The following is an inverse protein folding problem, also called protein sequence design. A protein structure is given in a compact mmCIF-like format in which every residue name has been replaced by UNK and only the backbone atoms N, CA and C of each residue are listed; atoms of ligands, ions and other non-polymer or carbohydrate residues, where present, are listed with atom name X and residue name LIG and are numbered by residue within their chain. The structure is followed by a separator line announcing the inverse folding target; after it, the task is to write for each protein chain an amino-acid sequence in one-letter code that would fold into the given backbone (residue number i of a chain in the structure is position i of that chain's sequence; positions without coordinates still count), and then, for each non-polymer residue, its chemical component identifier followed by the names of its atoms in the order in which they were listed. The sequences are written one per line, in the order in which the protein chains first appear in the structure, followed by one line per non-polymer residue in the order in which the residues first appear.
data_IF_051895311319
#
_entry.id   IF_051895311319
#
_cell.length_a   1.000
_cell.length_b   1.000
_cell.length_c   1.000
_cell.angle_alpha   90.00
_cell.angle_beta   90.00
_cell.angle_gamma   90.00
#
_symmetry.space_group_name_H-M   'P 1'
#
loop_
_entity.id
_entity.type
_entity.pdbx_description
1 polymer ?
#
# COMPACT_ATOMS: atom_id res chain seq x y z
N UNK A 1 -22.76 4.59 12.13
CA UNK A 1 -23.25 3.30 12.69
C UNK A 1 -24.68 2.44 11.73
N UNK A 2 -23.61 1.28 11.12
CA UNK A 2 -24.32 0.37 10.37
C UNK A 2 -25.34 0.42 10.34
N UNK A 3 -26.56 0.33 9.50
CA UNK A 3 -28.42 -0.03 10.28
C UNK A 3 -27.91 -1.65 9.64
N UNK A 4 -27.43 -2.04 8.23
CA UNK A 4 -27.33 -3.54 8.52
C UNK A 4 -26.45 -4.57 9.34
N UNK A 5 -25.67 -3.69 10.14
CA UNK A 5 -25.19 -4.85 11.49
C UNK A 5 -26.87 -4.89 12.41
N UNK A 6 -27.09 -3.68 12.73
CA UNK A 6 -28.23 -3.68 13.83
C UNK A 6 -29.49 -4.55 13.21
N UNK A 7 -29.82 -4.80 11.89
CA UNK A 7 -30.72 -5.48 11.60
C UNK A 7 -30.34 -7.09 11.18
N UNK A 8 -28.63 -7.29 11.06
CA UNK A 8 -28.25 -8.58 10.91
C UNK A 8 -28.33 -9.09 12.29
N UNK A 9 -27.77 -8.57 13.51
CA UNK A 9 -27.86 -9.25 15.07
C UNK A 9 -29.46 -8.83 15.54
N UNK A 10 -30.33 -8.25 15.04
CA UNK A 10 -31.66 -8.25 15.60
C UNK A 10 -32.26 -9.47 14.79
N UNK A 11 -32.07 -9.95 13.94
CA UNK A 11 -33.13 -11.23 13.17
C UNK A 11 -31.92 -12.11 13.55
N UNK A 12 -30.64 -12.55 13.80
CA UNK A 12 -29.84 -13.66 14.50
C UNK A 12 -30.95 -13.71 16.48
N UNK A 13 -30.61 -12.47 17.06
CA UNK A 13 -31.20 -12.98 17.99
C UNK A 13 -33.26 -13.17 17.83
N UNK A 14 -33.42 -12.54 17.03
CA UNK A 14 -35.05 -13.06 16.88
C UNK A 14 -35.06 -14.84 16.81
N UNK A 15 -34.25 -14.96 15.78
CA UNK A 15 -33.82 -16.54 15.05
C UNK A 15 -33.47 -17.71 16.60
N UNK A 16 -32.34 -17.00 17.34
CA UNK A 16 -32.58 -17.89 18.72
C UNK A 16 -33.35 -18.00 19.76
N UNK A 17 -34.05 -16.68 19.48
CA UNK A 17 -35.51 -16.64 20.66
C UNK A 17 -36.62 -17.49 20.23
N UNK A 18 -36.78 -17.62 18.85
CA UNK A 18 -37.70 -18.69 18.25
C UNK A 18 -37.08 -20.01 18.56
N UNK A 19 -36.11 -20.36 18.31
CA UNK A 19 -35.36 -21.91 18.82
C UNK A 19 -35.67 -21.80 20.40
N UNK A 20 -35.25 -21.12 20.52
CA UNK A 20 -35.42 -21.02 22.38
C UNK A 20 -36.69 -21.46 23.03
N UNK A 21 -37.81 -20.50 22.20
CA UNK A 21 -39.52 -20.78 22.19
C UNK A 21 -39.61 -21.92 22.20
N UNK A 22 -39.72 -22.09 20.42
CA UNK A 22 -40.09 -23.97 20.18
C UNK A 22 -39.73 -25.12 20.94
N UNK A 23 -38.21 -24.53 21.36
CA UNK A 23 -37.64 -26.12 22.19
C UNK A 23 -37.88 -26.08 23.91
N UNK A 24 -38.48 -24.68 24.35
CA UNK A 24 -38.87 -24.78 25.67
C UNK A 24 -40.49 -24.98 26.00
N UNK A 25 -41.19 -24.63 25.30
CA UNK A 25 -42.61 -24.48 25.47
C UNK A 25 -43.07 -25.08 24.27
N UNK A 26 -42.82 -25.94 23.29
CA UNK A 26 -43.58 -26.98 22.48
C UNK A 26 -43.24 -28.41 22.66
N UNK A 27 -44.00 -29.33 22.63
CA UNK A 27 -44.08 -30.67 22.89
C UNK A 27 -43.13 -31.24 21.46
N UNK A 28 -43.63 -30.30 20.22
CA UNK A 28 -43.23 -31.17 19.10
C UNK A 28 -41.71 -31.29 18.43
N UNK A 29 -41.07 -32.57 18.47
CA UNK A 29 -39.48 -32.55 17.90
C UNK A 29 -39.88 -32.46 16.79
N UNK A 30 -40.74 -32.16 15.74
CA UNK A 30 -40.32 -31.78 14.40
C UNK A 30 -40.70 -30.15 13.85
N UNK A 31 -40.78 -29.31 15.17
CA UNK A 31 -41.26 -27.62 14.99
C UNK A 31 -39.81 -27.71 15.74
N UNK A 32 -39.22 -27.77 16.78
CA UNK A 32 -37.95 -27.63 17.02
C UNK A 32 -37.18 -27.81 16.36
N UNK A 33 -36.45 -29.38 15.47
CA UNK A 33 -36.07 -29.48 14.57
C UNK A 33 -35.83 -28.72 13.23
N UNK A 34 -37.10 -28.12 12.67
CA UNK A 34 -36.98 -27.28 11.67
C UNK A 34 -36.45 -25.55 12.43
N UNK A 35 -36.98 -25.35 13.32
CA UNK A 35 -36.45 -24.05 13.79
C UNK A 35 -34.84 -24.03 14.32
N UNK A 36 -34.49 -25.09 14.04
CA UNK A 36 -32.76 -25.66 14.86
C UNK A 36 -32.46 -25.52 13.12
N UNK A 37 -33.06 -26.11 12.11
CA UNK A 37 -32.13 -25.65 10.66
C UNK A 37 -32.58 -24.62 10.15
N UNK A 38 -33.59 -23.68 10.62
CA UNK A 38 -33.72 -22.42 9.99
C UNK A 38 -32.85 -21.50 11.07
N UNK A 39 -32.44 -21.67 11.75
CA UNK A 39 -31.47 -21.08 11.99
C UNK A 39 -29.67 -21.44 11.91
N UNK A 40 -29.72 -22.48 11.37
CA UNK A 40 -28.36 -22.73 11.19
C UNK A 40 -28.58 -22.16 9.46
N UNK A 41 -29.45 -22.25 8.30
CA UNK A 41 -29.38 -21.32 7.58
C UNK A 41 -29.32 -20.05 7.63
N UNK A 42 -29.88 -19.28 8.70
CA UNK A 42 -29.46 -17.97 9.18
C UNK A 42 -28.42 -18.01 9.52
N UNK A 43 -27.62 -18.36 10.20
CA UNK A 43 -26.65 -18.32 10.57
C UNK A 43 -25.56 -18.25 9.18
N UNK A 44 -25.67 -19.03 8.30
CA UNK A 44 -25.05 -19.40 7.12
C UNK A 44 -24.74 -18.19 6.41
N UNK A 45 -26.04 -18.00 6.23
CA UNK A 45 -26.26 -16.73 5.25
C UNK A 45 -26.29 -15.41 5.76
N UNK A 46 -25.76 -15.09 6.96
CA UNK A 46 -25.00 -14.00 7.42
C UNK A 46 -23.73 -14.36 7.80
N UNK A 47 -23.01 -15.64 8.04
CA UNK A 47 -21.50 -15.79 7.91
C UNK A 47 -20.85 -14.87 7.19
N UNK A 48 -20.87 -14.50 5.95
CA UNK A 48 -19.99 -13.55 5.29
C UNK A 48 -20.06 -11.79 6.24
N UNK A 49 -21.12 -11.54 6.72
CA UNK A 49 -21.34 -10.37 7.67
C UNK A 49 -20.71 -10.69 8.73
N UNK A 50 -21.01 -11.88 9.14
CA UNK A 50 -20.61 -11.92 10.60
C UNK A 50 -18.78 -11.96 10.73
N UNK A 51 -18.51 -12.47 9.65
CA UNK A 51 -16.82 -12.68 9.53
C UNK A 51 -15.89 -11.30 9.19
N UNK A 52 -16.64 -10.26 8.38
CA UNK A 52 -16.18 -9.14 7.79
C UNK A 52 -15.95 -8.30 8.97
N UNK A 53 -17.15 -8.07 9.44
CA UNK A 53 -17.69 -7.61 11.14
C UNK A 53 -15.96 -8.09 11.98
N UNK A 54 -15.64 -9.26 12.59
CA UNK A 54 -14.59 -9.26 13.40
C UNK A 54 -13.26 -9.13 12.69
N UNK A 55 -13.69 -9.47 11.02
CA UNK A 55 -11.84 -8.89 10.66
C UNK A 55 -11.81 -7.31 11.00
N UNK A 56 -12.80 -6.47 10.46
CA UNK A 56 -13.00 -5.22 10.82
C UNK A 56 -12.34 -5.00 12.22
N UNK A 57 -13.13 -5.43 12.88
CA UNK A 57 -12.57 -5.07 14.56
C UNK A 57 -11.46 -5.68 14.65
N UNK A 58 -11.02 -6.43 14.63
CA UNK A 58 -9.56 -6.71 14.95
C UNK A 58 -8.35 -6.25 13.57
N UNK A 59 -8.68 -5.77 12.45
CA UNK A 59 -7.94 -4.90 11.33
C UNK A 59 -6.36 -4.32 12.04
N UNK A 60 -7.32 -3.38 13.03
CA UNK A 60 -6.11 -2.11 13.37
C UNK A 60 -5.06 -2.98 14.24
N UNK A 61 -5.16 -3.99 15.10
CA UNK A 61 -4.07 -4.49 16.06
C UNK A 61 -3.24 -5.66 14.82
N UNK A 62 -4.18 -5.94 13.84
CA UNK A 62 -3.01 -6.97 12.60
C UNK A 62 -2.03 -5.82 11.79
N UNK A 63 -2.41 -4.57 11.64
CA UNK A 63 -1.59 -3.63 10.70
C UNK A 63 -0.78 -2.96 12.08
N UNK A 64 -0.76 -2.91 13.32
CA UNK A 64 0.18 -2.69 14.20
C UNK A 64 1.31 -3.32 14.85
N UNK A 65 0.83 -4.90 14.25
CA UNK A 65 1.85 -5.99 14.16
C UNK A 65 2.84 -5.52 12.78
N UNK A 66 2.86 -5.06 11.83
CA UNK A 66 3.61 -4.19 10.93
C UNK A 66 4.67 -2.87 11.53
N UNK A 67 5.91 -3.55 11.53
CA UNK A 67 6.71 -2.55 12.54
C UNK A 67 6.20 -0.80 11.78
N UNK A 68 6.13 -0.71 10.34
CA UNK A 68 6.11 0.46 9.64
C UNK A 68 5.13 1.36 10.37
N UNK A 69 3.60 0.56 10.00
CA UNK A 69 2.36 0.94 10.09
C UNK A 69 2.22 1.45 11.95
N UNK A 70 2.92 0.26 12.45
CA UNK A 70 2.64 0.68 14.08
C UNK A 70 3.47 2.06 14.29
N UNK A 71 4.78 2.25 14.05
CA UNK A 71 5.70 4.01 13.69
C UNK A 71 4.64 5.12 13.30
N UNK A 72 3.94 4.76 11.93
CA UNK A 72 2.79 5.38 11.72
C UNK A 72 1.77 6.02 13.23
N UNK A 73 1.31 4.53 13.18
CA UNK A 73 0.16 5.10 14.26
C UNK A 73 0.71 5.74 15.88
N UNK A 74 1.94 5.56 16.32
CA UNK A 74 2.22 6.11 17.38
C UNK A 74 2.65 7.84 16.78
N UNK A 75 3.41 8.34 15.34
CA UNK A 75 3.69 9.37 15.26
C UNK A 75 2.95 10.49 14.06
N UNK A 76 1.70 9.59 13.48
CA UNK A 76 1.04 10.27 12.67
C UNK A 76 -0.41 9.49 13.28
N UNK A 77 -0.74 10.10 14.22
CA UNK A 77 -2.36 9.59 14.65
C UNK A 77 -3.34 9.42 13.95
N UNK A 78 -3.63 10.66 13.41
CA UNK A 78 -4.79 11.17 12.34
C UNK A 78 -4.55 10.53 11.24
N UNK A 79 -3.96 10.53 10.67
CA UNK A 79 -3.65 9.88 9.20
C UNK A 79 -4.02 8.47 9.37
N UNK A 80 -3.25 7.92 10.67
CA UNK A 80 -3.53 6.26 10.49
C UNK A 80 -5.06 5.53 10.96
N UNK A 81 -5.70 6.85 12.11
CA UNK A 81 -6.80 6.75 12.74
C UNK A 81 -8.08 7.20 10.95
N UNK A 82 -7.62 7.65 9.95
CA UNK A 82 -8.22 7.97 8.46
C UNK A 82 -8.34 6.66 7.67
N UNK A 83 -6.76 6.34 7.78
CA UNK A 83 -6.71 4.72 7.41
C UNK A 83 -7.43 3.71 7.68
N UNK A 84 -7.47 3.43 9.15
CA UNK A 84 -8.28 2.41 9.44
C UNK A 84 -9.75 2.31 9.60
N UNK A 85 -10.22 3.55 9.23
CA UNK A 85 -11.54 4.48 9.45
C UNK A 85 -11.66 3.47 7.51
N UNK A 86 -11.41 4.18 6.88
CA UNK A 86 -11.23 3.56 5.02
C UNK A 86 -11.20 2.00 4.90
N UNK A 87 -10.29 1.35 6.11
CA UNK A 87 -10.14 -0.06 5.22
C UNK A 87 -11.08 -0.68 5.99
N UNK A 88 -11.26 -0.18 7.68
CA UNK A 88 -12.47 -0.83 7.98
C UNK A 88 -13.66 -0.59 7.25
N UNK A 89 -14.12 0.30 6.33
CA UNK A 89 -15.33 0.68 5.96
C UNK A 89 -15.21 -0.55 4.06
N UNK A 90 -14.04 -0.32 4.06
CA UNK A 90 -14.31 -1.50 2.87
C UNK A 90 -14.25 -2.90 2.94
N UNK A 91 -13.99 -3.34 4.07
CA UNK A 91 -13.96 -4.71 4.88
C UNK A 91 -15.42 -4.78 5.00
N UNK A 92 -16.28 -3.72 5.28
CA UNK A 92 -17.86 -4.00 5.50
C UNK A 92 -18.30 -4.28 4.13
N UNK A 93 -17.98 -3.22 3.44
CA UNK A 93 -18.68 -3.27 1.98
C UNK A 93 -18.07 -4.53 1.05
N UNK A 94 -17.40 -5.31 1.28
CA UNK A 94 -16.68 -6.79 0.92
C UNK A 94 -16.04 -5.85 -0.62
N UNK A 95 -15.14 -5.17 -0.43
CA UNK A 95 -14.42 -4.13 -1.03
C UNK A 95 -13.07 -5.56 -1.40
N UNK A 96 -12.41 -5.44 -2.63
CA UNK A 96 -11.15 -6.18 -3.08
C UNK A 96 -10.31 -5.90 -2.30
N UNK A 97 -9.34 -7.03 -1.85
CA UNK A 97 -8.02 -6.83 -0.82
C UNK A 97 -7.41 -5.48 -1.69
N UNK A 98 -7.36 -5.76 -2.52
CA UNK A 98 -6.49 -3.89 -3.47
C UNK A 98 -6.51 -3.16 -3.51
N UNK A 99 -8.39 -3.09 -3.19
CA UNK A 99 -8.53 -1.40 -2.43
C UNK A 99 -8.06 -1.17 -1.24
N UNK A 100 -7.64 -2.30 -0.48
CA UNK A 100 -7.22 -1.97 0.98
C UNK A 100 -5.77 -1.44 0.83
N UNK A 101 -5.21 -2.46 0.07
CA UNK A 101 -3.89 -2.41 -0.29
C UNK A 101 -3.44 -0.62 -0.74
N UNK A 102 -4.04 -0.35 -1.71
CA UNK A 102 -4.04 1.06 -2.12
C UNK A 102 -3.89 1.93 -1.06
N UNK A 103 -5.53 1.89 0.05
CA UNK A 103 -5.12 2.90 1.30
C UNK A 103 -3.82 2.71 2.43
N UNK A 104 -3.25 1.50 2.42
CA UNK A 104 -2.49 1.20 2.56
C UNK A 104 -1.11 1.55 1.97
N UNK A 105 -0.68 2.19 0.76
CA UNK A 105 -0.12 2.71 -0.17
C UNK A 105 -0.21 3.92 -0.03
N UNK A 106 -1.40 4.65 0.03
CA UNK A 106 -1.53 6.14 0.20
C UNK A 106 -1.28 6.77 1.20
N UNK A 107 -1.32 5.81 2.46
CA UNK A 107 -0.73 6.46 4.01
C UNK A 107 0.79 6.81 3.95
N UNK A 108 1.46 5.48 3.30
CA UNK A 108 2.59 4.88 3.60
C UNK A 108 2.92 6.63 2.84
N UNK A 109 2.69 6.74 1.71
CA UNK A 109 3.32 7.82 0.88
C UNK A 109 2.79 9.14 0.86
N UNK A 110 1.68 9.42 1.80
CA UNK A 110 1.26 10.63 2.79
C UNK A 110 2.60 10.70 3.62
N UNK A 111 2.44 9.69 4.57
CA UNK A 111 3.25 10.62 5.52
C UNK A 111 4.69 10.74 5.43
N UNK A 112 5.33 9.89 4.67
CA UNK A 112 6.58 9.61 3.83
C UNK A 112 6.82 10.82 2.66
N UNK A 113 5.86 11.53 2.39
CA UNK A 113 6.38 12.44 1.86
C UNK A 113 6.35 13.96 2.34
N UNK A 114 6.13 14.18 4.02
CA UNK A 114 5.60 15.16 5.42
C UNK A 114 7.12 14.81 6.00
N UNK A 115 8.10 13.56 6.20
CA UNK A 115 9.18 13.91 5.90
C UNK A 115 10.06 13.43 5.32
N UNK A 116 10.01 13.61 4.34
CA UNK A 116 11.38 13.41 2.58
C UNK A 116 12.44 14.46 2.74
N UNK A 117 11.34 15.80 3.59
CA UNK A 117 11.86 17.12 2.88
C UNK A 117 13.13 17.50 4.15
N UNK A 118 12.42 16.59 5.26
CA UNK A 118 13.42 16.47 6.57
C UNK A 118 14.72 15.05 7.00
N UNK A 119 14.44 14.70 5.64
CA UNK A 119 15.34 13.23 5.87
C UNK A 119 16.20 13.33 5.42
N UNK A 120 17.46 12.64 6.27
CA UNK A 120 18.76 12.69 5.99
C UNK A 120 18.95 12.50 4.69
N UNK A 121 20.10 12.78 4.22
CA UNK A 121 20.24 12.30 2.53
C UNK A 121 20.80 10.95 2.32
N UNK A 122 21.25 10.08 3.61
CA UNK A 122 22.19 8.62 3.91
C UNK A 122 20.33 7.54 3.68
N UNK A 123 19.46 8.54 4.75
CA UNK A 123 18.09 7.52 4.62
C UNK A 123 17.80 7.87 2.90
N UNK A 124 17.76 8.94 2.17
CA UNK A 124 17.34 8.63 0.81
C UNK A 124 18.06 7.90 0.08
N UNK A 125 19.55 7.95 -0.02
CA UNK A 125 20.55 7.34 -0.97
C UNK A 125 20.21 5.78 -0.87
N UNK A 126 19.31 5.68 0.44
CA UNK A 126 19.60 4.54 0.77
C UNK A 126 18.33 3.90 0.29
N UNK A 127 17.44 4.50 0.26
CA UNK A 127 16.23 4.35 -0.88
C UNK A 127 16.38 3.76 -2.13
N UNK A 128 16.50 4.71 -2.79
CA UNK A 128 17.23 4.77 -3.78
C UNK A 128 17.85 3.92 -4.30
N UNK A 129 19.24 3.53 -3.94
CA UNK A 129 19.69 2.05 -4.22
C UNK A 129 18.91 0.83 -3.76
N UNK A 130 18.15 0.56 -3.04
CA UNK A 130 17.56 -0.59 -2.86
C UNK A 130 16.33 -0.62 -3.73
N UNK A 131 15.68 0.46 -4.17
CA UNK A 131 14.76 0.30 -5.56
C UNK A 131 15.13 -0.07 -6.61
N UNK A 132 16.71 0.72 -6.88
CA UNK A 132 17.49 0.10 -7.94
C UNK A 132 17.95 -1.43 -7.87
N UNK A 133 17.86 -2.03 -6.76
CA UNK A 133 18.42 -3.04 -7.27
C UNK A 133 16.85 -3.96 -7.15
N UNK A 134 15.92 -3.50 -6.67
CA UNK A 134 14.87 -4.61 -6.92
C UNK A 134 14.71 -4.24 -8.69
N UNK A 135 14.60 -3.02 -8.40
CA UNK A 135 14.50 -3.10 -10.39
C UNK A 135 15.48 -3.58 -11.49
N UNK A 136 16.69 -3.47 -10.97
CA UNK A 136 17.64 -4.75 -11.62
C UNK A 136 17.67 -6.06 -11.55
N UNK A 137 16.36 -6.73 -10.81
CA UNK A 137 16.13 -8.08 -10.72
C UNK A 137 14.86 -8.14 -11.29
N UNK A 138 13.67 -7.87 -11.48
CA UNK A 138 13.08 -7.43 -12.26
C UNK A 138 12.88 -6.99 -13.80
N UNK A 139 13.79 -6.56 -13.74
CA UNK A 139 14.10 -6.47 -15.15
C UNK A 139 14.68 -7.52 -16.19
N UNK A 140 15.12 -8.67 -15.62
CA UNK A 140 15.15 -9.59 -16.10
C UNK A 140 14.66 -10.27 -16.29
N UNK A 141 13.36 -10.54 -15.29
CA UNK A 141 12.42 -11.48 -15.18
C UNK A 141 11.20 -11.44 -15.68
N UNK A 142 10.68 -9.90 -14.82
CA UNK A 142 9.78 -9.13 -15.18
C UNK A 142 9.58 -7.94 -15.14
N UNK A 143 10.18 -7.12 -16.48
CA UNK A 143 10.00 -5.93 -16.68
C UNK A 143 8.65 -5.06 -16.41
N UNK A 144 8.01 -5.93 -16.97
CA UNK A 144 6.16 -4.82 -16.99
C UNK A 144 5.80 -4.95 -15.72
N UNK A 145 6.70 -5.82 -14.22
CA UNK A 145 5.97 -5.27 -12.95
C UNK A 145 6.70 -4.00 -12.33
N UNK A 146 8.04 -3.47 -13.09
CA UNK A 146 8.93 -2.13 -13.07
C UNK A 146 7.94 -1.44 -12.98
N UNK A 147 7.09 -0.96 -14.60
CA UNK A 147 6.09 -0.26 -15.07
C UNK A 147 5.28 -0.21 -13.99
N UNK A 148 4.35 -1.43 -13.62
CA UNK A 148 3.75 -1.15 -12.58
C UNK A 148 3.90 -0.49 -11.34
N UNK A 149 4.70 -0.83 -10.74
CA UNK A 149 5.54 -0.35 -9.47
C UNK A 149 5.59 1.43 -9.24
N UNK A 150 6.05 1.69 -10.93
CA UNK A 150 6.28 3.31 -10.82
C UNK A 150 4.94 3.59 -11.26
N UNK A 151 4.36 3.23 -11.76
CA UNK A 151 2.80 3.93 -12.00
C UNK A 151 1.75 4.10 -10.67
N UNK A 152 1.88 2.65 -9.83
CA UNK A 152 1.12 2.44 -8.76
C UNK A 152 -0.62 1.56 -9.17
N UNK A 153 -0.08 0.73 -10.27
CA UNK A 153 -1.28 0.00 -10.97
C UNK A 153 -0.45 -1.32 -10.63
N UNK A 154 -0.47 -1.94 -9.12
CA UNK A 154 -0.68 -2.87 -8.61
C UNK A 154 -1.81 -4.11 -8.61
N UNK A 155 -1.64 -4.86 -9.35
CA UNK A 155 -2.85 -6.00 -9.46
C UNK A 155 -2.23 -7.49 -9.12
N UNK A 156 -3.30 -8.41 -9.67
CA UNK A 156 -3.01 -9.64 -8.48
C UNK A 156 -1.72 -10.57 -9.40
N UNK A 157 -1.80 -9.82 -10.45
CA UNK A 157 -0.48 -10.42 -11.69
C UNK A 157 0.51 -9.57 -11.18
N UNK A 158 0.96 -8.69 -10.38
CA UNK A 158 2.26 -8.53 -10.22
C UNK A 158 3.43 -9.64 -9.20
N UNK A 159 4.50 -10.00 -9.71
CA UNK A 159 5.01 -11.25 -9.11
C UNK A 159 5.33 -11.05 -7.42
N UNK A 160 4.98 -11.95 -6.63
CA UNK A 160 5.29 -12.01 -5.05
C UNK A 160 6.33 -11.92 -5.11
N UNK A 161 7.11 -10.60 -4.95
CA UNK A 161 8.41 -10.15 -4.70
C UNK A 161 9.14 -10.54 -3.22
N UNK A 162 8.07 -11.01 -2.67
CA UNK A 162 8.83 -11.64 -1.45
C UNK A 162 9.23 -12.70 -1.28
N UNK A 163 8.64 -13.67 -2.43
CA UNK A 163 8.86 -14.57 -2.87
C UNK A 163 10.19 -14.77 -3.93
N UNK A 164 10.28 -14.04 -4.82
CA UNK A 164 11.55 -13.70 -5.60
C UNK A 164 12.95 -13.21 -4.70
N UNK A 165 12.49 -12.51 -3.66
CA UNK A 165 13.36 -11.86 -2.90
C UNK A 165 13.06 -11.76 -1.23
N UNK A 166 13.58 -12.53 -1.09
CA UNK A 166 13.21 -12.71 0.65
C UNK A 166 13.67 -11.41 1.85
N UNK A 167 12.87 -11.27 2.49
CA UNK A 167 12.87 -9.49 3.67
C UNK A 167 13.01 -8.95 2.65
N UNK A 168 12.67 -8.74 1.27
CA UNK A 168 12.30 -7.03 0.52
C UNK A 168 11.75 -6.29 1.46
N UNK A 169 9.92 -6.43 1.42
CA UNK A 169 9.28 -6.05 1.97
C UNK A 169 9.55 -5.44 3.67
N UNK A 170 10.12 -6.12 3.99
CA UNK A 170 10.80 -5.67 5.42
C UNK A 170 12.34 -4.87 5.33
N UNK A 171 12.99 -4.85 4.30
CA UNK A 171 14.09 -3.97 4.05
C UNK A 171 13.20 -2.14 3.43
N UNK A 172 12.10 -2.52 2.76
CA UNK A 172 11.97 -1.15 2.45
C UNK A 172 10.72 -0.49 3.33
N UNK A 173 10.56 -1.44 4.22
CA UNK A 173 9.71 -0.58 5.23
C UNK A 173 10.61 -0.22 6.40
N UNK A 174 11.87 -0.65 6.69
CA UNK A 174 13.11 -0.19 7.86
C UNK A 174 13.50 1.60 7.58
N UNK A 175 13.55 0.92 6.06
CA UNK A 175 14.09 2.30 5.46
C UNK A 175 12.72 3.76 5.22
N UNK A 176 11.72 3.17 5.22
CA UNK A 176 10.58 4.20 5.26
C UNK A 176 10.77 4.66 6.53
N UNK A 177 10.87 3.74 7.40
CA UNK A 177 10.60 4.00 8.99
C UNK A 177 12.36 4.84 9.26
N UNK A 178 12.62 4.69 9.21
CA UNK A 178 14.23 5.60 9.14
C UNK A 178 13.79 6.75 8.81
N UNK A 179 13.04 7.03 7.67
CA UNK A 179 13.17 8.25 7.00
C UNK A 179 11.87 8.84 7.95
N UNK A 180 10.91 8.27 8.30
CA UNK A 180 10.09 8.88 8.94
C UNK A 180 10.54 9.22 10.47
N UNK A 181 11.73 8.92 10.89
CA UNK A 181 11.94 8.57 12.28
C UNK A 181 13.09 9.72 12.13
N UNK A 182 13.80 10.27 11.04
CA UNK A 182 14.52 10.78 10.87
C UNK A 182 14.37 12.64 11.22
N UNK A 183 13.92 12.85 12.17
CA UNK A 183 13.74 14.57 12.18
C UNK A 183 15.12 15.35 12.01
N UNK A 184 15.43 15.40 11.49
CA UNK A 184 16.07 16.63 10.95
C UNK A 184 15.35 17.79 11.10
N UNK A 185 15.58 18.71 12.50
CA UNK A 185 14.64 19.43 12.61
C UNK A 185 15.09 20.67 12.29
N UNK A 186 15.89 20.81 11.12
CA UNK A 186 16.29 22.00 9.84
C UNK A 186 15.90 21.20 8.64
N UNK A 187 14.58 21.97 7.70
CA UNK A 187 14.71 22.06 6.80
C UNK A 187 15.55 23.19 6.05
N UNK A 188 16.67 21.81 5.47
CA UNK A 188 17.42 22.33 4.82
C UNK A 188 16.69 22.82 3.49
N UNK A 189 16.63 24.22 2.90
CA UNK A 189 16.26 24.87 1.92
C UNK A 189 16.38 23.95 0.31
N UNK A 190 15.86 23.41 -0.11
CA UNK A 190 15.79 23.11 -1.54
C UNK A 190 16.59 24.11 -2.35
N UNK A 191 17.30 23.56 -2.66
CA UNK A 191 18.28 24.65 -4.16
C UNK A 191 17.40 24.03 -5.59
N UNK A 192 16.22 24.89 -5.42
CA UNK A 192 15.35 23.82 -6.64
C UNK A 192 15.86 23.94 -7.86
N UNK A 193 17.09 25.45 -8.12
CA UNK A 193 17.45 25.57 -9.21
C UNK A 193 18.87 24.20 -9.75
N UNK A 194 19.65 24.26 -9.02
CA UNK A 194 20.66 23.10 -8.73
C UNK A 194 20.00 22.23 -8.85
N UNK A 195 18.84 21.14 -8.24
CA UNK A 195 17.83 20.10 -8.55
C UNK A 195 17.91 19.96 -10.06
N UNK A 196 16.91 21.45 -10.78
CA UNK A 196 16.25 21.17 -12.22
C UNK A 196 17.26 20.65 -13.18
N UNK A 197 18.40 21.43 -12.74
CA UNK A 197 19.88 21.46 -13.64
C UNK A 197 20.19 20.30 -13.36
N UNK A 198 20.71 19.26 -12.29
CA UNK A 198 20.87 18.08 -12.21
C UNK A 198 20.07 16.81 -12.97
N UNK A 199 18.83 17.04 -12.78
CA UNK A 199 17.67 16.69 -13.32
C UNK A 199 17.31 16.36 -14.48
N UNK A 200 17.51 17.59 -15.16
CA UNK A 200 17.87 17.62 -16.91
C UNK A 200 18.57 17.10 -17.37
N UNK A 201 20.05 16.88 -16.56
CA UNK A 201 21.29 16.60 -17.28
C UNK A 201 20.98 15.22 -16.96
N UNK A 202 20.31 14.22 -16.04
CA UNK A 202 19.89 13.05 -16.22
C UNK A 202 19.10 12.48 -17.50
N UNK A 203 17.99 13.16 -17.66
CA UNK A 203 16.89 13.46 -18.42
C UNK A 203 17.19 13.43 -20.19
N UNK A 204 18.50 14.01 -20.13
CA UNK A 204 19.38 14.69 -21.25
C UNK A 204 20.63 13.19 -21.88
N UNK A 205 20.78 12.85 -20.39
CA UNK A 205 21.92 11.50 -20.55
C UNK A 205 20.82 10.05 -21.18
N UNK A 206 19.68 10.34 -20.43
CA UNK A 206 18.63 9.24 -20.96
C UNK A 206 18.52 9.03 -22.57
N UNK A 207 17.98 10.33 -23.09
CA UNK A 207 17.19 10.98 -24.49
C UNK A 207 18.90 10.79 -25.15
N UNK A 208 19.95 11.11 -24.77
CA UNK A 208 20.99 10.85 -25.72
C UNK A 208 21.17 8.88 -25.83
N UNK A 209 20.67 8.15 -24.90
CA UNK A 209 20.87 6.63 -24.81
C UNK A 209 19.83 6.17 -25.78
N UNK A 210 18.43 6.37 -25.47
CA UNK A 210 17.35 5.66 -25.55
C UNK A 210 16.44 6.62 -26.63
N UNK A 211 16.97 7.48 -26.99
CA UNK A 211 15.97 8.40 -27.87
C UNK A 211 14.90 9.49 -27.36
N UNK A 212 14.93 11.03 -27.48
CA UNK A 212 14.00 11.60 -26.38
C UNK A 212 12.75 11.01 -26.35
N UNK A 213 11.58 10.75 -27.49
CA UNK A 213 10.72 10.21 -27.78
C UNK A 213 10.12 9.01 -26.58
N UNK A 214 11.48 7.99 -26.78
CA UNK A 214 11.25 6.75 -25.57
C UNK A 214 11.00 7.14 -24.20
N UNK A 215 12.32 8.10 -23.75
CA UNK A 215 12.40 8.59 -22.72
C UNK A 215 10.99 9.26 -22.02
N UNK A 216 10.41 10.55 -23.24
CA UNK A 216 9.28 11.24 -22.80
C UNK A 216 8.17 10.07 -22.08
N UNK A 217 8.00 8.97 -23.59
CA UNK A 217 6.68 7.80 -23.60
C UNK A 217 6.80 7.58 -22.21
N UNK A 218 8.02 6.78 -21.73
CA UNK A 218 8.25 5.71 -20.75
C UNK A 218 7.65 6.63 -19.20
N UNK A 219 7.88 7.85 -18.98
CA UNK A 219 7.39 8.51 -18.14
C UNK A 219 5.97 9.70 -18.24
N UNK A 220 5.66 9.82 -19.55
CA UNK A 220 4.46 10.27 -19.53
C UNK A 220 3.09 9.15 -20.10
N UNK A 221 3.64 8.15 -20.81
CA UNK A 221 2.85 7.59 -21.38
C UNK A 221 2.99 6.38 -21.47
N UNK A 222 3.33 5.03 -20.23
CA UNK A 222 4.10 4.42 -19.93
C UNK A 222 3.94 2.88 -20.41
N UNK A 223 2.42 2.64 -21.06
CA UNK A 223 2.54 1.50 -21.69
C UNK A 223 1.91 2.32 -23.45
N UNK A 224 2.59 2.64 -23.72
CA UNK A 224 2.72 3.49 -25.18
C UNK A 224 4.28 2.72 -25.97
N UNK A 225 4.98 1.95 -24.85
CA UNK A 225 5.99 1.52 -25.28
C UNK A 225 6.09 -0.43 -24.72
N UNK A 226 7.00 -1.21 -25.76
CA UNK A 226 7.09 -2.42 -24.95
C UNK A 226 7.74 -2.10 -23.41
N UNK A 227 7.58 -2.91 -22.52
CA UNK A 227 7.71 -2.97 -20.86
C UNK A 227 9.03 -3.19 -20.54
N UNK A 228 9.87 -3.89 -21.52
CA UNK A 228 11.30 -3.83 -21.24
C UNK A 228 11.68 -2.73 -21.36
N UNK A 229 11.44 -1.83 -22.35
CA UNK A 229 12.22 -0.20 -22.66
C UNK A 229 11.91 0.52 -21.64
N UNK A 230 10.86 0.22 -21.59
CA UNK A 230 10.52 1.42 -20.70
C UNK A 230 11.01 0.93 -18.73
N UNK A 231 11.09 -0.44 -19.00
CA UNK A 231 12.14 -0.79 -17.60
C UNK A 231 13.42 -0.53 -17.63
N UNK A 232 14.14 -0.48 -18.72
CA UNK A 232 15.47 -0.46 -18.58
C UNK A 232 15.37 1.37 -18.94
N UNK A 233 15.02 2.35 -19.20
CA UNK A 233 14.59 3.58 -18.99
C UNK A 233 14.45 3.82 -17.52
N UNK A 234 13.65 3.35 -16.58
CA UNK A 234 13.29 3.66 -15.51
C UNK A 234 14.50 3.34 -14.70
N UNK A 235 15.19 1.75 -14.46
CA UNK A 235 16.75 1.42 -13.95
C UNK A 235 17.42 2.23 -14.55
N UNK A 236 18.11 2.87 -15.72
CA UNK A 236 18.63 3.32 -16.31
C UNK A 236 18.65 5.44 -15.46
N UNK A 237 17.59 5.49 -15.19
CA UNK A 237 17.37 6.97 -14.70
C UNK A 237 18.03 6.54 -12.96
N UNK A 238 16.98 5.28 -11.95
CA UNK A 238 17.58 5.48 -10.52
C UNK A 238 19.17 4.96 -10.74
N UNK A 239 19.89 4.44 -11.64
CA UNK A 239 20.68 4.54 -11.73
C UNK A 239 21.86 5.89 -12.06
N UNK A 240 21.44 6.05 -12.66
CA UNK A 240 21.87 7.76 -13.32
C UNK A 240 21.90 8.85 -11.46
N UNK A 241 20.52 8.57 -11.04
CA UNK A 241 20.30 9.47 -9.63
C UNK A 241 21.73 8.68 -8.57
N UNK A 242 22.32 7.33 -8.59
CA UNK A 242 22.76 6.87 -7.51
C UNK A 242 24.22 7.90 -8.03
N UNK A 243 24.87 7.62 -9.49
CA UNK A 243 25.85 7.83 -9.90
C UNK A 243 26.04 9.69 -10.15
N UNK A 244 25.05 10.34 -9.47
CA UNK A 244 25.50 11.79 -9.28
C UNK A 244 25.59 11.66 -7.88
N UNK A 245 25.68 10.63 -7.01
CA UNK A 245 26.40 11.03 -5.68
C UNK A 245 25.15 11.21 -4.45
N UNK A 246 25.68 10.96 -3.04
CA UNK A 246 25.08 11.46 -2.07
C UNK A 246 23.81 12.67 -2.42
N UNK A 247 24.46 13.38 -1.94
CA UNK A 247 23.78 14.85 -1.72
C UNK A 247 22.96 15.19 -3.35
N UNK A 248 23.21 15.06 -3.94
CA UNK A 248 22.50 15.46 -5.38
C UNK A 248 21.74 14.25 -5.51
N UNK A 249 21.11 13.17 -5.06
CA UNK A 249 20.43 11.96 -5.38
C UNK A 249 19.05 12.64 -4.24
N UNK A 250 20.03 12.87 -3.15
CA UNK A 250 18.55 13.43 -2.09
C UNK A 250 18.52 14.58 -2.16
N UNK A 251 18.94 16.03 -2.95
CA UNK A 251 18.50 17.14 -3.43
C UNK A 251 17.71 16.90 -4.62
N UNK A 252 17.54 15.89 -5.89
CA UNK A 252 16.65 15.71 -6.81
C UNK A 252 15.75 14.88 -6.05
N UNK A 253 15.79 14.01 -5.23
CA UNK A 253 14.21 13.23 -5.24
C UNK A 253 13.62 14.19 -3.74
N UNK A 254 13.95 14.83 -2.96
CA UNK A 254 13.47 15.79 -2.35
C UNK A 254 12.87 16.80 -3.03
N UNK A 255 13.29 17.38 -4.09
CA UNK A 255 12.88 18.42 -5.38
C UNK A 255 11.67 17.69 -5.64
N UNK A 256 11.41 16.65 -6.31
CA UNK A 256 10.52 16.07 -7.48
C UNK A 256 9.78 15.54 -6.60
N UNK A 257 9.90 14.95 -5.72
CA UNK A 257 8.34 14.92 -4.21
C UNK A 257 7.44 15.63 -3.51
N UNK A 258 8.59 17.44 -3.59
CA UNK A 258 7.92 18.31 -2.68
C UNK A 258 7.05 19.15 -3.75
N UNK A 259 7.25 18.68 -5.29
CA UNK A 259 6.47 19.28 -6.42
C UNK A 259 5.12 18.78 -6.62
#
# INVERSE_FOLDING_TARGET
MNWTNVLICGTIGSAFSAVKYFTSKQKSKTISALAFIALSITIYLFSPYISNIAKASKLEEKYKENQLLNTISKKHPDEFKEFINNSKKAVYNHEPQTTIDAYTISLIRRVFSKHLNTASDEAIFKLITTQRDIYQILLKEHPGDIVKFELNQLDDSVVNLEESYPHLMEQIQKIQEEVILSENTVKTPIDTTLAKKKMASIYSSLEKKFGEQNVFMTFSFPNSLPAATSAEIIVSYYQALLDSGKENTALIVKYSMAT
#
